data_IF_578273731700
#
_entry.id   IF_578273731700
#
_cell.length_a   1.000
_cell.length_b   1.000
_cell.length_c   1.000
_cell.angle_alpha   90.00
_cell.angle_beta   90.00
_cell.angle_gamma   90.00
#
_symmetry.space_group_name_H-M   'P 1'
#
loop_
_entity.id
_entity.type
_entity.pdbx_description
1 polymer ?
#
# COMPACT_ATOMS: atom_id res chain seq x y z
N UNK A 1 -7.64 -10.55 0.96
CA UNK A 1 -6.82 -10.73 0.16
C UNK A 1 -6.96 -11.22 -1.36
N UNK A 2 -6.58 -10.46 -2.17
CA UNK A 2 -7.09 -11.32 -3.54
C UNK A 2 -5.95 -11.58 -4.71
N UNK A 3 -4.98 -11.90 -5.22
CA UNK A 3 -3.97 -11.81 -6.12
C UNK A 3 -4.59 -11.92 -7.86
N UNK A 4 -3.92 -10.84 -7.95
CA UNK A 4 -4.54 -9.99 -9.26
C UNK A 4 -3.67 -10.59 -10.33
N UNK A 5 -2.47 -11.36 -10.05
CA UNK A 5 -0.59 -11.19 -11.12
C UNK A 5 -0.03 -12.07 -10.24
N UNK A 6 1.14 -12.75 -10.86
CA UNK A 6 2.01 -13.46 -10.22
C UNK A 6 2.80 -12.58 -8.94
N UNK A 7 2.67 -11.17 -8.96
CA UNK A 7 3.33 -10.47 -7.72
C UNK A 7 2.68 -9.63 -6.90
N UNK A 8 1.22 -9.53 -7.56
CA UNK A 8 0.94 -8.12 -7.41
C UNK A 8 -0.98 -8.84 -6.21
N UNK A 9 -0.90 -8.65 -5.01
CA UNK A 9 -2.59 -9.06 -4.45
C UNK A 9 -2.77 -7.68 -3.89
N UNK A 10 -4.06 -7.25 -4.08
CA UNK A 10 -5.18 -6.31 -3.59
C UNK A 10 -6.07 -6.46 -2.66
N UNK A 11 -6.09 -6.25 -1.41
CA UNK A 11 -6.39 -6.20 -0.62
C UNK A 11 -7.63 -5.30 -0.33
N UNK A 12 -8.65 -5.09 0.26
CA UNK A 12 -10.17 -4.20 0.26
C UNK A 12 -10.04 -3.44 1.34
N UNK A 13 -8.62 -3.66 1.66
CA UNK A 13 -8.76 -2.81 3.35
C UNK A 13 -8.76 -1.24 3.05
N UNK A 14 -9.78 -0.39 3.79
CA UNK A 14 -9.93 0.72 3.73
C UNK A 14 -10.03 1.45 4.91
N UNK A 15 -10.16 1.09 6.47
CA UNK A 15 -10.31 1.45 7.13
C UNK A 15 -9.32 0.52 8.29
N UNK A 16 -9.11 1.29 9.76
CA UNK A 16 -7.84 0.73 10.81
C UNK A 16 -8.24 -0.66 10.50
N UNK A 17 -9.64 -1.39 10.81
CA UNK A 17 -9.95 -2.57 11.17
C UNK A 17 -9.46 -3.73 10.29
N UNK A 18 -9.84 -3.11 9.11
CA UNK A 18 -9.48 -4.52 7.86
C UNK A 18 -7.87 -3.91 8.11
N UNK A 19 -7.38 -3.15 8.03
CA UNK A 19 -5.64 -3.20 8.53
C UNK A 19 -4.90 -4.22 9.17
N UNK A 20 -5.91 -4.30 10.42
CA UNK A 20 -5.23 -4.88 11.22
C UNK A 20 -5.52 -6.38 10.66
N UNK A 21 -6.37 -6.99 10.21
CA UNK A 21 -6.92 -7.67 9.73
C UNK A 21 -5.27 -8.28 8.37
N UNK A 22 -4.99 -6.86 7.71
CA UNK A 22 -4.64 -7.06 6.62
C UNK A 22 -2.73 -7.98 7.05
N UNK A 23 -2.39 -6.84 8.42
CA UNK A 23 -1.28 -7.10 8.59
C UNK A 23 -1.05 -8.55 9.47
N UNK A 24 -1.93 -8.89 10.25
CA UNK A 24 -2.31 -10.33 11.16
C UNK A 24 -2.35 -11.56 9.52
N UNK A 25 -2.69 -10.93 8.29
CA UNK A 25 -2.44 -11.88 7.57
C UNK A 25 -0.92 -11.86 7.20
N UNK A 26 -0.66 -11.42 6.64
CA UNK A 26 0.74 -11.37 6.37
C UNK A 26 1.95 -11.98 7.77
N UNK A 27 1.52 -11.75 8.56
CA UNK A 27 2.49 -12.16 9.87
C UNK A 27 2.28 -13.48 10.04
N UNK A 28 0.71 -13.80 9.76
CA UNK A 28 1.04 -15.43 9.41
C UNK A 28 1.55 -16.02 8.27
N UNK A 29 2.23 -15.45 7.63
CA UNK A 29 2.84 -16.19 6.20
C UNK A 29 3.98 -16.68 6.92
N UNK A 30 3.92 -18.13 6.52
CA UNK A 30 5.76 -18.58 6.77
C UNK A 30 6.78 -17.83 6.36
N UNK A 31 7.81 -18.46 6.83
CA UNK A 31 9.03 -17.28 6.29
C UNK A 31 9.67 -18.02 4.92
N UNK A 32 9.06 -19.25 4.70
CA UNK A 32 9.75 -19.72 3.41
C UNK A 32 8.47 -18.57 2.26
N UNK A 33 7.00 -18.25 2.57
CA UNK A 33 6.35 -17.51 2.23
C UNK A 33 6.64 -16.02 1.98
N UNK A 34 7.24 -15.73 3.16
CA UNK A 34 7.43 -13.97 3.34
C UNK A 34 8.41 -13.70 1.91
N UNK A 35 8.06 -12.58 1.22
CA UNK A 35 8.91 -11.65 -0.06
C UNK A 35 9.11 -10.51 0.64
N UNK A 36 9.77 -10.04 0.17
CA UNK A 36 10.32 -8.36 0.46
C UNK A 36 9.29 -7.63 -0.16
N UNK A 37 8.25 -6.94 0.48
CA UNK A 37 7.01 -6.07 0.02
C UNK A 37 6.84 -4.92 -0.28
N UNK A 38 6.64 -4.43 -1.36
CA UNK A 38 6.45 -2.78 -1.61
C UNK A 38 4.77 -3.01 -1.53
N UNK A 39 4.34 -2.18 -0.57
CA UNK A 39 3.08 -1.33 -0.47
C UNK A 39 2.74 -0.22 -1.64
N UNK A 40 1.66 -0.31 -1.95
CA UNK A 40 1.30 0.14 -3.30
C UNK A 40 -0.76 1.20 -2.27
N UNK A 41 -0.48 2.30 -2.20
CA UNK A 41 -1.48 2.36 -1.42
C UNK A 41 -2.30 4.08 -1.61
N UNK A 42 -3.84 4.30 -1.29
CA UNK A 42 -4.19 5.41 -1.67
C UNK A 42 -5.39 5.10 -0.72
N UNK A 43 -5.92 6.74 -1.03
CA UNK A 43 -7.31 6.27 0.21
C UNK A 43 -8.13 8.00 -0.53
N UNK A 44 -9.37 7.57 0.13
CA UNK A 44 -10.29 9.26 0.16
C UNK A 44 -10.65 9.37 1.46
N UNK A 45 -10.49 11.15 1.32
CA UNK A 45 -10.40 12.01 2.89
C UNK A 45 -11.54 11.66 3.70
N UNK A 46 -12.49 10.86 3.53
CA UNK A 46 -13.71 10.48 4.73
C UNK A 46 -12.66 9.47 5.44
N UNK A 47 -12.05 8.71 4.78
CA UNK A 47 -11.01 8.07 5.92
C UNK A 47 -10.18 7.87 6.37
N UNK A 48 -10.29 7.51 7.94
CA UNK A 48 -9.01 7.50 8.47
C UNK A 48 -7.60 7.20 7.96
N UNK A 49 -7.04 7.68 7.10
CA UNK A 49 -5.60 6.95 6.25
C UNK A 49 -4.75 7.22 7.11
N UNK A 50 -4.17 8.61 8.04
CA UNK A 50 -3.38 8.61 9.14
C UNK A 50 -2.90 7.62 10.04
N UNK A 51 -4.07 7.21 10.46
CA UNK A 51 -4.34 5.91 11.28
C UNK A 51 -4.12 4.76 11.03
N UNK A 52 -3.79 4.23 9.51
CA UNK A 52 -4.07 3.50 8.83
C UNK A 52 -2.13 3.70 8.24
N UNK A 53 -2.01 4.33 7.84
CA UNK A 53 -0.47 4.66 7.24
C UNK A 53 0.45 4.24 8.45
N UNK A 54 -0.28 4.85 9.91
CA UNK A 54 0.31 4.61 11.13
C UNK A 54 0.88 3.04 11.34
N UNK A 55 -0.55 2.64 11.29
CA UNK A 55 -0.77 0.87 11.84
C UNK A 55 0.70 0.43 11.00
N UNK A 56 0.16 0.72 9.54
CA UNK A 56 1.05 0.01 8.38
C UNK A 56 2.46 0.16 9.04
N UNK A 57 3.14 1.16 8.80
CA UNK A 57 4.51 1.76 9.40
C UNK A 57 5.14 0.91 10.91
N UNK A 58 4.02 0.53 11.44
CA UNK A 58 4.81 0.10 12.89
C UNK A 58 4.44 -1.22 13.11
N UNK A 59 3.79 -1.91 12.10
CA UNK A 59 3.51 -3.30 12.23
C UNK A 59 3.90 -4.37 10.91
N UNK A 60 4.22 -3.68 10.23
CA UNK A 60 4.81 -4.35 8.91
C UNK A 60 6.73 -3.63 8.10
N UNK A 61 7.33 -4.90 7.76
CA UNK A 61 8.69 -4.09 7.21
C UNK A 61 8.45 -4.56 5.77
N UNK A 62 8.58 -3.03 5.43
CA UNK A 62 8.20 -2.86 3.93
C UNK A 62 9.68 -2.30 3.51
N UNK A 63 9.64 -2.93 2.04
CA UNK A 63 11.06 -2.37 1.48
C UNK A 63 10.89 -0.78 0.55
N UNK A 64 9.70 -0.62 0.46
CA UNK A 64 9.42 0.80 -0.43
C UNK A 64 7.49 0.96 0.21
N UNK A 65 7.34 2.18 -0.38
CA UNK A 65 6.00 2.48 0.11
C UNK A 65 5.82 3.17 -1.69
N UNK A 66 4.46 2.93 -2.25
CA UNK A 66 4.17 3.74 -3.55
C UNK A 66 2.62 4.08 -3.06
N UNK A 67 2.80 5.87 -3.28
CA UNK A 67 1.48 6.62 -3.03
C UNK A 67 0.93 6.88 -4.56
N UNK A 68 -0.41 6.69 -4.18
CA UNK A 68 -1.21 7.49 -5.61
C UNK A 68 -2.45 7.96 -4.94
N UNK A 69 -2.99 8.78 -6.32
CA UNK A 69 -4.32 9.34 -6.21
C UNK A 69 -5.39 8.52 -6.57
N UNK A 70 -6.48 8.78 -5.98
CA UNK A 70 -8.15 8.15 -6.90
C UNK A 70 -8.23 9.05 -7.51
N UNK A 71 -8.83 8.87 -8.96
CA UNK A 71 -9.80 9.74 -9.94
C UNK A 71 -10.87 10.10 -9.27
N UNK A 72 -10.96 10.99 -8.43
CA UNK A 72 -12.27 10.94 -7.23
C UNK A 72 -12.02 12.20 -6.63
N UNK A 73 -13.46 12.84 -6.29
CA UNK A 73 -12.74 14.22 -5.77
C UNK A 73 -12.82 14.21 -4.21
N UNK A 74 -13.19 13.10 -3.59
CA UNK A 74 -12.65 12.53 -2.35
C UNK A 74 -11.51 12.04 -2.18
N UNK A 75 -10.74 11.97 -3.26
CA UNK A 75 -9.05 10.88 -3.54
C UNK A 75 -8.29 11.83 -2.42
N UNK A 76 -7.82 11.49 -1.48
CA UNK A 76 -6.23 12.60 -0.70
C UNK A 76 -4.76 12.46 -2.23
N UNK A 77 -4.48 13.68 -1.92
CA UNK A 77 -3.33 14.01 -3.01
C UNK A 77 -2.35 12.64 -2.76
N UNK A 78 -1.73 12.14 -3.57
CA UNK A 78 -0.60 12.05 -3.32
C UNK A 78 0.33 12.41 -2.24
N UNK A 79 0.85 13.38 -2.57
CA UNK A 79 1.39 13.81 -2.10
C UNK A 79 1.56 14.34 -0.24
N UNK A 80 0.33 14.43 -0.06
CA UNK A 80 -0.44 14.11 1.22
C UNK A 80 -0.06 13.02 1.79
N UNK A 81 -0.84 12.01 0.83
CA UNK A 81 -0.03 10.56 1.71
C UNK A 81 1.37 10.30 1.75
N UNK A 82 2.18 10.80 0.88
CA UNK A 82 3.44 10.86 1.11
C UNK A 82 4.24 10.84 2.31
N UNK A 83 3.87 12.82 2.48
CA UNK A 83 3.88 13.18 3.80
C UNK A 83 3.51 12.15 5.32
N UNK A 84 2.68 11.98 5.18
CA UNK A 84 1.77 11.19 6.44
C UNK A 84 2.97 9.94 6.29
N UNK A 85 3.16 9.22 5.49
CA UNK A 85 4.06 7.81 5.59
C UNK A 85 5.49 8.05 6.01
N UNK A 86 6.06 9.48 5.17
CA UNK A 86 7.58 9.89 5.72
C UNK A 86 7.39 10.29 7.25
N UNK A 87 6.16 10.61 8.10
CA UNK A 87 6.26 11.12 9.38
C UNK A 87 6.33 9.84 10.06
N UNK A 88 6.47 8.37 9.88
CA UNK A 88 6.20 6.92 10.51
C UNK A 88 7.34 6.45 9.57
N UNK A 89 7.71 6.55 8.85
CA UNK A 89 8.80 5.35 8.23
C UNK A 89 9.83 6.46 7.76
N UNK A 90 10.88 5.57 7.92
CA UNK A 90 12.39 5.95 7.19
C UNK A 90 12.77 5.34 5.66
N UNK A 91 12.12 4.80 5.38
CA UNK A 91 12.10 3.41 4.15
C UNK A 91 11.51 4.54 2.89
N UNK A 92 12.03 4.22 1.62
CA UNK A 92 11.34 5.11 0.39
C UNK A 92 10.30 5.22 0.59
N UNK A 93 9.49 6.89 0.30
CA UNK A 93 8.14 6.70 -0.28
C UNK A 93 8.00 7.53 -1.72
N UNK A 94 7.20 6.99 -3.07
CA UNK A 94 7.69 7.06 -3.92
C UNK A 94 5.90 8.11 -4.00
N UNK A 95 5.95 9.42 -4.82
CA UNK A 95 4.91 9.59 -4.89
C UNK A 95 4.28 10.04 -6.52
N UNK A 96 3.22 9.21 -6.64
CA UNK A 96 2.65 8.74 -8.22
C UNK A 96 1.16 9.65 -8.63
N UNK A 97 1.23 10.45 -8.76
CA UNK A 97 -0.72 10.32 -9.10
C UNK A 97 -0.97 10.02 -9.67
N UNK A 98 -0.39 9.41 -11.14
CA UNK A 98 -1.34 8.40 -11.90
C UNK A 98 -1.05 7.01 -11.45
N UNK A 99 -2.08 5.92 -11.30
CA UNK A 99 -2.01 4.79 -10.98
C UNK A 99 -1.13 3.86 -11.97
N UNK A 100 -0.87 3.83 -13.06
CA UNK A 100 0.17 3.63 -14.27
C UNK A 100 1.53 3.60 -13.50
N UNK A 101 1.58 4.70 -13.53
CA UNK A 101 3.12 5.32 -13.11
C UNK A 101 3.66 4.72 -11.80
N UNK A 102 2.45 4.46 -10.60
CA UNK A 102 2.50 3.93 -9.36
C UNK A 102 2.55 2.58 -9.64
N UNK A 103 1.88 2.02 -10.44
CA UNK A 103 2.54 0.43 -10.55
C UNK A 103 3.31 0.24 -11.36
N UNK A 104 4.30 0.83 -11.62
CA UNK A 104 5.57 0.97 -12.57
C UNK A 104 6.76 0.78 -11.91
N UNK A 105 6.21 1.72 -10.87
CA UNK A 105 6.93 2.32 -9.98
C UNK A 105 7.22 0.66 -8.44
N UNK A 106 6.33 0.66 -8.66
CA UNK A 106 6.04 -0.65 -7.41
C UNK A 106 6.70 -2.19 -8.16
N UNK A 107 6.54 -2.58 -9.62
CA UNK A 107 7.05 -3.35 -9.91
C UNK A 107 8.90 -3.09 -10.08
N UNK A 108 9.06 -1.77 -10.08
CA UNK A 108 10.81 -2.07 -10.37
C UNK A 108 11.09 -2.16 -9.53
N UNK A 109 10.23 -1.52 -7.82
CA UNK A 109 10.65 -1.76 -6.35
C UNK A 109 10.79 -2.80 -5.73
N UNK A 110 9.92 -3.58 -6.34
CA UNK A 110 9.99 -5.29 -5.84
C UNK A 110 10.97 -6.03 -6.13
N UNK A 111 11.63 -5.70 -6.81
CA UNK A 111 12.75 -6.51 -7.49
C UNK A 111 12.45 -7.89 -8.33
N UNK A 112 12.99 -8.82 -8.28
CA UNK A 112 12.56 -9.74 -8.93
C UNK A 112 11.75 -11.18 -8.27
N UNK A 113 11.89 -11.00 -6.92
CA UNK A 113 10.95 -11.82 -6.29
C UNK A 113 10.02 -11.42 -5.40
N UNK A 114 9.77 -10.09 -4.99
CA UNK A 114 9.19 -8.87 -3.87
C UNK A 114 7.77 -9.30 -4.27
N UNK A 115 6.92 -9.07 -3.37
CA UNK A 115 5.19 -9.13 -3.52
C UNK A 115 4.78 -7.36 -3.28
N UNK A 116 3.86 -6.94 -4.43
CA UNK A 116 3.19 -6.05 -4.31
C UNK A 116 1.73 -6.08 -4.00
N UNK A 117 1.44 -5.35 -2.62
CA UNK A 117 0.22 -5.33 -1.97
C UNK A 117 -0.28 -3.89 -2.03
N UNK A 118 -1.73 -3.71 -2.84
CA UNK A 118 -2.45 -2.78 -2.92
C UNK A 118 -3.40 -2.59 -1.85
N UNK A 119 -3.40 -1.63 -1.19
CA UNK A 119 -4.11 -1.08 -0.03
C UNK A 119 -4.62 -0.01 -0.66
N UNK A 120 -5.99 0.14 0.65
CA UNK A 120 -6.91 1.15 0.79
C UNK A 120 -7.81 1.40 -0.16
N UNK A 121 -8.12 2.61 -0.50
CA UNK A 121 -9.41 2.44 -1.75
C UNK A 121 -8.97 2.66 -3.05
N UNK A 122 -8.32 1.65 -3.20
CA UNK A 122 -8.12 1.35 -4.76
C UNK A 122 -8.99 0.84 -5.13
N UNK A 123 -9.96 1.67 -5.46
CA UNK A 123 -10.94 0.84 -6.54
C UNK A 123 -10.40 0.84 -8.17
N UNK A 124 -9.39 -0.07 -8.60
CA UNK A 124 -8.80 0.39 -8.97
C UNK A 124 -9.01 -0.79 -10.32
N UNK A 125 -9.83 -1.46 -9.95
CA UNK A 125 -9.92 -2.83 -10.64
C UNK A 125 -11.27 -2.74 -10.89
N UNK A 126 -11.17 -1.20 -11.94
CA UNK A 126 -12.21 -1.03 -13.05
C UNK A 126 -11.99 -1.99 -14.34
#
# INVERSE_FOLDING_TARGET
>A
MERVGAHITVDGAHNPGAMEAFVESVKALDESERREMVLLFSAVSDKKYDQMIEYLCENLDVKAYVVTQIEDERGVPAEELADVFRRYTDRPVYCKERLEDAVRTAMNERGKTGEIYCLGSLYLVG
#
